data_IF_047437116162
#
_entry.id   IF_047437116162
#
_cell.length_a   1.000
_cell.length_b   1.000
_cell.length_c   1.000
_cell.angle_alpha   90.00
_cell.angle_beta   90.00
_cell.angle_gamma   90.00
#
_symmetry.space_group_name_H-M   'P 1'
#
loop_
_entity.id
_entity.type
_entity.pdbx_description
1 polymer ?
#
# COMPACT_ATOMS: atom_id res chain seq x y z
N UNK A 1 -38.19 4.28 -12.96
CA UNK A 1 -37.29 3.61 -14.03
C UNK A 1 -37.35 1.99 -14.61
N UNK A 2 -36.83 1.63 -15.50
CA UNK A 2 -36.82 0.05 -16.23
C UNK A 2 -36.60 -0.90 -14.69
N UNK A 3 -35.57 -0.36 -14.41
CA UNK A 3 -35.63 -1.77 -12.72
C UNK A 3 -36.39 -1.60 -11.48
N UNK A 4 -37.78 -0.40 -11.45
CA UNK A 4 -38.66 -0.37 -11.00
C UNK A 4 -40.13 -1.58 -11.51
N UNK A 5 -40.00 -1.97 -12.26
CA UNK A 5 -40.91 -2.55 -12.74
C UNK A 5 -40.62 -4.29 -12.79
N UNK A 6 -39.23 -4.69 -13.16
CA UNK A 6 -38.83 -5.84 -12.48
C UNK A 6 -38.77 -6.30 -10.85
N UNK A 7 -38.81 -5.22 -10.21
CA UNK A 7 -38.68 -5.25 -8.96
C UNK A 7 -40.05 -5.90 -8.40
N UNK A 8 -41.20 -4.84 -8.91
CA UNK A 8 -43.08 -5.63 -8.48
C UNK A 8 -43.28 -6.53 -9.20
N UNK A 9 -42.79 -6.85 -10.21
CA UNK A 9 -43.21 -8.38 -10.71
C UNK A 9 -42.61 -9.60 -10.13
N UNK A 10 -40.94 -9.80 -9.81
CA UNK A 10 -40.37 -10.27 -9.16
C UNK A 10 -40.63 -10.67 -8.01
N UNK A 11 -40.78 -9.61 -6.73
CA UNK A 11 -40.64 -9.97 -5.56
C UNK A 11 -39.30 -9.63 -5.12
N UNK A 12 -38.18 -9.26 -5.66
CA UNK A 12 -36.80 -9.70 -5.70
C UNK A 12 -36.50 -8.15 -5.01
N UNK A 13 -36.56 -8.37 -3.48
CA UNK A 13 -35.64 -7.20 -2.74
C UNK A 13 -34.51 -6.94 -3.28
N UNK A 14 -33.85 -6.10 -3.84
CA UNK A 14 -32.37 -6.09 -4.76
C UNK A 14 -31.41 -6.23 -3.53
N UNK A 15 -30.87 -7.27 -2.71
CA UNK A 15 -29.60 -6.88 -1.74
C UNK A 15 -29.29 -5.76 -1.95
N UNK A 16 -29.22 -5.28 -0.72
CA UNK A 16 -28.79 -3.76 -0.81
C UNK A 16 -27.38 -3.30 -1.35
N UNK A 17 -26.61 -2.62 -2.40
CA UNK A 17 -25.53 -2.57 -2.53
C UNK A 17 -24.83 -1.83 -1.31
N UNK A 18 -24.04 -2.18 -0.13
CA UNK A 18 -23.53 -2.06 0.64
C UNK A 18 -22.48 -0.52 0.62
N UNK A 19 -23.20 0.60 -0.30
CA UNK A 19 -22.25 1.54 -0.60
C UNK A 19 -21.60 2.49 0.94
N UNK A 20 -20.59 2.27 1.36
CA UNK A 20 -19.57 2.46 2.47
C UNK A 20 -19.72 4.43 2.89
N UNK A 21 -20.19 4.79 1.73
CA UNK A 21 -20.13 6.82 2.01
C UNK A 21 -21.94 6.40 2.15
N UNK A 22 -22.93 6.30 1.89
CA UNK A 22 -23.89 5.88 2.72
C UNK A 22 -24.19 5.41 3.84
N UNK A 23 -23.73 4.43 4.25
CA UNK A 23 -23.40 3.91 5.23
C UNK A 23 -22.60 4.93 6.53
N UNK A 24 -21.40 5.42 5.92
CA UNK A 24 -20.71 7.22 6.88
C UNK A 24 -21.73 8.05 6.75
N UNK A 25 -22.38 8.31 6.13
CA UNK A 25 -23.70 9.50 6.00
C UNK A 25 -24.85 9.52 6.92
N UNK A 26 -25.14 7.80 7.07
CA UNK A 26 -26.09 7.44 8.29
C UNK A 26 -25.82 7.24 9.57
N UNK A 27 -24.11 6.71 9.88
CA UNK A 27 -23.70 6.51 11.10
C UNK A 27 -23.28 7.96 11.65
N UNK A 28 -22.31 8.58 11.23
CA UNK A 28 -21.86 9.93 11.47
C UNK A 28 -22.47 11.28 10.51
N UNK A 29 -23.24 11.19 9.75
CA UNK A 29 -23.80 12.23 9.08
C UNK A 29 -22.65 12.95 8.25
N UNK A 30 -23.09 14.07 7.59
CA UNK A 30 -22.24 15.11 6.94
C UNK A 30 -20.47 15.29 7.49
N UNK A 31 -20.65 15.51 9.04
CA UNK A 31 -19.27 15.40 9.16
C UNK A 31 -18.44 14.44 9.07
N UNK A 32 -18.62 13.19 9.23
CA UNK A 32 -17.81 11.86 8.53
C UNK A 32 -17.67 11.87 7.79
N UNK A 33 -18.64 11.90 6.56
CA UNK A 33 -18.26 12.07 5.15
C UNK A 33 -17.61 13.10 4.58
N UNK A 34 -17.92 14.20 5.11
CA UNK A 34 -16.58 15.23 4.60
C UNK A 34 -14.76 15.21 5.08
N UNK A 35 -15.26 14.81 6.54
CA UNK A 35 -13.82 14.29 6.86
C UNK A 35 -13.33 13.41 6.44
N UNK A 36 -13.92 11.93 6.25
CA UNK A 36 -13.31 11.07 5.39
C UNK A 36 -12.80 11.30 3.42
N UNK A 37 -14.15 12.27 3.39
CA UNK A 37 -13.88 12.56 2.09
C UNK A 37 -12.52 13.38 1.83
N UNK A 38 -12.33 14.43 2.91
CA UNK A 38 -11.10 15.66 2.82
C UNK A 38 -9.80 14.93 3.27
N UNK A 39 -9.66 13.55 3.89
CA UNK A 39 -8.76 13.05 4.38
C UNK A 39 -8.40 11.76 3.02
N UNK A 40 -9.37 11.55 2.39
CA UNK A 40 -9.24 10.61 1.36
C UNK A 40 -8.45 11.75 0.22
N UNK A 41 -9.10 12.62 -0.56
CA UNK A 41 -8.97 13.91 -1.14
C UNK A 41 -7.31 14.31 -0.76
N UNK A 42 -6.88 14.99 0.10
CA UNK A 42 -5.59 15.36 0.61
C UNK A 42 -4.88 14.18 0.90
N UNK A 43 -4.96 12.83 0.77
CA UNK A 43 -3.79 12.06 0.85
C UNK A 43 -3.49 11.50 -0.87
N UNK A 44 -4.72 11.71 -1.68
CA UNK A 44 -4.34 11.63 -2.92
C UNK A 44 -3.49 12.77 -3.61
N UNK A 45 -4.03 14.10 -3.36
CA UNK A 45 -3.64 15.48 -3.82
C UNK A 45 -1.64 15.38 -2.95
N UNK A 46 -1.88 14.82 -2.03
CA UNK A 46 -0.33 14.70 -0.94
C UNK A 46 0.31 13.90 -2.39
N UNK A 47 -0.51 12.38 -2.33
CA UNK A 47 0.27 11.70 -3.06
C UNK A 47 1.58 12.07 -4.38
N UNK A 48 -0.10 12.55 -5.25
CA UNK A 48 0.55 12.73 -6.64
C UNK A 48 1.64 14.13 -6.72
N UNK A 49 1.45 15.31 -5.61
CA UNK A 49 2.69 16.01 -4.93
C UNK A 49 3.94 15.55 -5.35
N UNK A 50 3.79 14.39 -4.33
CA UNK A 50 5.11 13.48 -3.74
C UNK A 50 5.58 13.22 -5.33
N UNK A 51 5.07 12.10 -6.32
CA UNK A 51 5.28 11.50 -7.13
C UNK A 51 6.08 12.00 -8.25
N UNK A 52 5.98 13.51 -7.97
CA UNK A 52 6.47 13.87 -9.31
C UNK A 52 8.02 14.74 -8.56
N UNK A 53 8.30 14.63 -7.29
CA UNK A 53 9.64 15.00 -6.72
C UNK A 53 10.47 13.80 -6.47
N UNK A 54 9.68 12.31 -6.08
CA UNK A 54 10.71 11.48 -5.52
C UNK A 54 10.54 10.26 -6.37
N UNK A 55 10.19 10.03 -7.82
CA UNK A 55 10.12 9.38 -9.09
C UNK A 55 9.47 8.20 -8.64
N UNK A 56 9.35 7.42 -9.39
CA UNK A 56 9.01 6.04 -9.44
C UNK A 56 9.11 5.15 -8.27
N UNK A 57 9.88 5.68 -7.28
CA UNK A 57 10.37 4.66 -5.94
C UNK A 57 9.40 5.07 -4.85
N UNK A 58 8.02 6.11 -5.20
CA UNK A 58 7.61 6.54 -3.90
C UNK A 58 6.02 7.02 -4.07
N UNK A 59 5.77 6.62 -5.16
CA UNK A 59 4.32 6.99 -5.71
C UNK A 59 3.31 6.53 -6.40
N UNK A 60 3.45 5.60 -7.60
CA UNK A 60 2.41 4.45 -7.82
C UNK A 60 1.93 3.70 -7.63
N UNK A 61 2.61 2.86 -6.42
CA UNK A 61 1.21 1.81 -5.47
C UNK A 61 0.54 2.77 -4.66
N UNK A 62 0.68 3.52 -4.36
CA UNK A 62 0.10 4.19 -3.09
C UNK A 62 -1.43 5.25 -4.18
N UNK A 63 -0.85 5.40 -5.47
CA UNK A 63 -2.00 5.97 -6.36
C UNK A 63 -2.79 5.02 -6.75
N UNK A 64 -2.21 3.61 -7.35
CA UNK A 64 -3.14 2.89 -7.54
C UNK A 64 -4.02 1.95 -6.74
N UNK A 65 -3.62 2.14 -5.25
CA UNK A 65 -4.63 1.29 -4.64
C UNK A 65 -5.12 2.76 -3.61
N UNK A 66 -4.78 3.95 -3.72
CA UNK A 66 -5.80 5.09 -3.51
C UNK A 66 -7.15 4.47 -4.56
N UNK A 67 -6.93 4.74 -5.67
CA UNK A 67 -7.81 4.71 -6.66
C UNK A 67 -8.93 3.56 -6.66
N UNK A 68 -8.18 2.20 -6.34
CA UNK A 68 -9.09 1.15 -5.87
C UNK A 68 -9.80 1.09 -5.00
N UNK A 69 -9.03 1.40 -3.66
CA UNK A 69 -9.93 1.86 -2.67
C UNK A 69 -11.07 2.62 -2.44
N UNK A 70 -11.17 3.72 -3.37
CA UNK A 70 -12.23 4.63 -3.71
C UNK A 70 -13.13 3.60 -4.22
N UNK A 71 -12.96 3.54 -5.85
CA UNK A 71 -13.91 2.48 -6.18
C UNK A 71 -14.56 1.25 -5.27
N UNK A 72 -14.07 0.83 -4.54
CA UNK A 72 -14.23 -0.53 -3.66
C UNK A 72 -15.13 0.31 -2.68
N UNK A 73 -14.90 1.66 -1.70
CA UNK A 73 -15.76 2.08 -1.29
C UNK A 73 -17.04 3.03 -1.94
N UNK A 74 -17.56 2.88 -2.73
CA UNK A 74 -17.98 2.95 -4.29
C UNK A 74 -19.56 2.13 -3.50
N UNK A 75 -19.09 0.72 -3.38
CA UNK A 75 -19.50 -0.50 -4.05
C UNK A 75 -19.77 -1.69 -2.14
N UNK A 76 -19.18 -1.35 -1.37
CA UNK A 76 -18.90 -1.93 -0.47
C UNK A 76 -18.37 -0.88 0.65
N UNK A 77 -18.90 -1.88 2.14
CA UNK A 77 -18.90 -0.72 3.29
C UNK A 77 -17.44 -1.14 4.16
N UNK A 78 -16.20 -0.97 3.49
CA UNK A 78 -15.40 -0.54 3.46
C UNK A 78 -14.66 0.33 4.68
N UNK A 79 -15.23 1.98 4.73
CA UNK A 79 -14.93 2.78 5.14
C UNK A 79 -15.18 2.52 6.61
N UNK A 80 -13.93 3.02 7.56
CA UNK A 80 -13.99 2.85 8.83
C UNK A 80 -14.78 1.63 9.20
N UNK A 81 -14.32 0.88 8.59
CA UNK A 81 -14.87 -0.91 9.27
C UNK A 81 -13.80 -1.61 10.54
N UNK A 82 -14.24 -1.65 11.08
CA UNK A 82 -14.03 -2.32 12.44
C UNK A 82 -12.97 -3.72 11.75
N UNK A 83 -12.03 -3.68 12.21
CA UNK A 83 -11.11 -4.95 11.81
C UNK A 83 -10.92 -4.96 10.23
N UNK A 84 -11.39 -4.14 9.67
CA UNK A 84 -11.18 -4.24 8.05
C UNK A 84 -9.51 -3.92 7.55
N UNK A 85 -8.71 -4.56 6.28
CA UNK A 85 -7.91 -4.47 6.06
C UNK A 85 -7.47 -3.08 5.46
N UNK A 86 -8.57 -3.04 4.64
CA UNK A 86 -8.25 -1.77 3.02
C UNK A 86 -8.46 -0.39 3.94
N UNK A 87 -9.10 -0.04 5.40
CA UNK A 87 -9.42 0.75 6.01
C UNK A 87 -7.78 0.96 6.75
N UNK A 88 -7.30 -0.06 7.26
CA UNK A 88 -6.41 0.32 7.71
C UNK A 88 -5.09 0.18 6.77
N UNK A 89 -4.93 -0.01 5.57
CA UNK A 89 -4.00 0.42 4.40
C UNK A 89 -4.39 1.61 4.21
N UNK A 90 -5.60 1.89 3.87
CA UNK A 90 -6.01 3.29 3.71
C UNK A 90 -4.94 4.49 5.09
N UNK A 91 -5.32 3.99 6.38
CA UNK A 91 -4.50 5.30 7.40
C UNK A 91 -2.47 4.92 7.20
N UNK A 92 -2.21 3.60 6.53
CA UNK A 92 -0.80 3.56 6.29
C UNK A 92 -0.60 4.64 5.11
N UNK A 93 -1.19 4.26 4.34
CA UNK A 93 -1.11 5.29 2.57
C UNK A 93 -1.10 6.72 3.34
N UNK A 94 -2.27 7.15 3.73
CA UNK A 94 -2.34 8.61 4.59
C UNK A 94 -1.09 8.90 5.42
N UNK A 95 -0.32 7.82 6.34
CA UNK A 95 0.60 9.03 6.96
C UNK A 95 1.79 8.57 5.93
N UNK A 96 2.28 7.68 5.38
CA UNK A 96 3.38 7.70 4.71
C UNK A 96 3.01 8.95 3.46
N UNK A 97 1.91 9.74 3.18
CA UNK A 97 1.91 10.69 2.05
C UNK A 97 2.13 12.03 3.05
N UNK A 98 1.70 11.62 4.37
CA UNK A 98 1.79 12.99 5.19
C UNK A 98 3.33 13.25 5.96
N UNK A 99 3.71 11.86 6.57
CA UNK A 99 4.88 12.08 7.05
C UNK A 99 5.85 12.32 5.86
N UNK A 100 6.92 13.61 7.02
CA UNK A 100 8.37 13.32 5.76
C UNK A 100 9.44 12.47 5.79
N UNK A 101 10.32 11.84 4.53
CA UNK A 101 10.40 10.82 4.10
C UNK A 101 11.82 10.91 5.42
N UNK A 102 12.07 9.51 5.75
CA UNK A 102 12.68 9.23 6.57
C UNK A 102 14.53 10.35 6.45
N UNK A 103 14.93 10.89 7.76
CA UNK A 103 15.93 11.29 7.24
C UNK A 103 17.42 10.57 6.69
N UNK A 104 17.42 9.78 6.91
CA UNK A 104 18.35 8.33 6.03
C UNK A 104 17.84 8.45 4.70
N UNK A 105 16.94 8.86 4.16
CA UNK A 105 16.80 9.18 2.95
C UNK A 105 16.93 10.11 1.72
N UNK A 106 17.33 11.30 3.04
CA UNK A 106 17.57 12.06 2.43
C UNK A 106 19.41 12.73 2.20
N UNK A 107 19.88 12.16 3.27
CA UNK A 107 21.49 12.66 3.13
C UNK A 107 21.82 11.89 1.98
N UNK A 108 22.54 12.36 1.27
CA UNK A 108 23.67 12.01 -0.18
C UNK A 108 24.65 11.08 0.69
N UNK A 109 25.12 11.37 2.02
CA UNK A 109 25.90 10.42 2.78
C UNK A 109 25.31 9.89 4.02
N UNK A 110 24.40 8.87 4.05
CA UNK A 110 23.40 8.11 4.66
C UNK A 110 24.11 6.99 4.91
N UNK A 111 25.15 7.46 5.58
CA UNK A 111 25.83 6.02 6.18
C UNK A 111 25.30 4.38 6.16
N UNK A 112 25.64 3.49 5.08
CA UNK A 112 25.22 2.56 4.86
C UNK A 112 24.50 1.91 5.84
N UNK A 113 22.71 1.66 6.34
CA UNK A 113 22.58 1.30 7.46
C UNK A 113 22.93 -0.11 7.87
N UNK A 114 23.91 -0.96 6.89
CA UNK A 114 24.79 -1.86 7.14
C UNK A 114 26.02 -1.10 6.69
N UNK A 115 26.06 -1.08 7.86
CA UNK A 115 28.09 -1.07 7.43
C UNK A 115 28.42 -2.44 6.58
N UNK A 116 29.00 -2.17 5.74
CA UNK A 116 29.08 -3.27 4.90
C UNK A 116 30.64 -3.88 5.65
N UNK A 117 30.54 -4.50 7.18
CA UNK A 117 31.42 -5.47 7.90
C UNK A 117 31.81 -6.39 7.20
N UNK A 118 32.82 -6.13 6.61
CA UNK A 118 33.69 -7.06 6.01
C UNK A 118 33.55 -8.26 6.67
N UNK A 119 32.91 -9.53 6.31
CA UNK A 119 33.08 -10.54 6.20
C UNK A 119 33.51 -11.66 7.87
N UNK A 120 32.57 -10.77 9.03
CA UNK A 120 32.88 -11.22 10.42
C UNK A 120 32.04 -12.01 10.66
N UNK A 121 30.60 -12.43 9.72
CA UNK A 121 29.55 -13.86 10.19
C UNK A 121 28.98 -14.35 8.45
N UNK A 122 29.84 -13.93 7.45
CA UNK A 122 30.16 -15.01 6.42
C UNK A 122 30.46 -16.44 6.91
N UNK A 123 29.94 -17.31 7.83
CA UNK A 123 30.29 -18.65 8.52
C UNK A 123 30.56 -19.31 7.02
N UNK A 124 31.60 -19.73 6.10
CA UNK A 124 32.17 -20.17 5.20
C UNK A 124 31.25 -20.89 4.67
N UNK A 125 30.78 -21.58 3.31
CA UNK A 125 29.76 -22.77 3.23
C UNK A 125 30.04 -23.81 4.07
N UNK A 126 29.22 -24.17 5.34
CA UNK A 126 29.66 -25.81 5.76
C UNK A 126 29.17 -27.18 5.30
N UNK A 127 29.34 -26.70 3.59
CA UNK A 127 28.44 -27.85 2.76
C UNK A 127 30.04 -27.97 1.67
N UNK A 128 31.43 -27.91 2.17
CA UNK A 128 32.28 -28.02 1.37
C UNK A 128 32.84 -29.66 1.77
N UNK A 129 32.16 -30.87 0.77
CA UNK A 129 32.68 -31.86 1.20
C UNK A 129 34.59 -32.09 1.00
N UNK A 130 34.97 -32.04 2.55
CA UNK A 130 36.74 -32.44 2.22
C UNK A 130 36.80 -33.83 1.69
N UNK A 131 36.41 -33.20 0.47
CA UNK A 131 37.50 -34.61 -0.39
C UNK A 131 38.26 -34.37 -0.72
N UNK A 132 39.91 -35.71 -0.16
CA UNK A 132 40.86 -35.50 -0.23
C UNK A 132 41.93 -34.55 -1.45
N UNK A 133 40.67 -35.78 -2.79
CA UNK A 133 41.48 -35.62 -4.09
C UNK A 133 40.46 -34.65 -5.18
N UNK A 134 39.65 -33.62 -4.02
CA UNK A 134 38.88 -32.72 -4.80
C UNK A 134 39.62 -31.38 -5.71
N UNK A 135 39.67 -31.69 -7.30
CA UNK A 135 40.61 -30.83 -8.22
C UNK A 135 40.25 -28.75 -7.67
N UNK A 136 41.13 -28.42 -7.47
CA UNK A 136 41.39 -26.68 -6.68
C UNK A 136 40.82 -26.31 -8.27
N UNK A 137 39.39 -25.55 -8.75
CA UNK A 137 39.34 -25.30 -9.98
C UNK A 137 40.08 -23.67 -9.79
N UNK A 138 41.17 -23.22 -10.43
CA UNK A 138 40.96 -21.88 -10.52
C UNK A 138 40.63 -21.22 -11.11
N UNK A 139 39.50 -19.85 -10.15
CA UNK A 139 38.92 -19.22 -11.16
C UNK A 139 39.85 -18.23 -12.17
N UNK A 140 39.35 -18.33 -12.95
CA UNK A 140 39.74 -17.25 -14.18
C UNK A 140 39.17 -16.52 -14.25
N UNK A 141 40.41 -15.85 -14.07
CA UNK A 141 39.51 -13.95 -14.00
C UNK A 141 38.98 -13.20 -15.16
N UNK A 142 37.64 -13.30 -15.16
CA UNK A 142 37.14 -12.66 -16.42
C UNK A 142 37.26 -10.85 -16.56
N UNK A 143 37.86 -10.52 -17.75
CA UNK A 143 37.71 -9.25 -18.14
C UNK A 143 36.49 -8.54 -18.21
#
# INVERSE_FOLDING_TARGET
APADWVRKETGWTVPSAHNGWIDLLVQLGWPGAVLVGGLMAGTALIAVLRSFGAGAREGWWGLGFLAAFFVLSLSESILMAHQGLPWVLFVAALTRAILPAPAASRAPDAAPLVEKRRRAYQTGPRIVSQYPHGSQRRAFPVR
#
